data_IF_242649937600
#
_entry.id   IF_242649937600
#
_cell.length_a   1.000
_cell.length_b   1.000
_cell.length_c   1.000
_cell.angle_alpha   90.00
_cell.angle_beta   90.00
_cell.angle_gamma   90.00
#
_symmetry.space_group_name_H-M   'P 1'
#
loop_
_entity.id
_entity.type
_entity.pdbx_description
1 polymer ?
#
# COMPACT_ATOMS: atom_id res chain seq x y z
N UNK A 1 -28.32 78.94 5.95
CA UNK A 1 -26.94 78.64 4.91
C UNK A 1 -26.46 77.31 4.46
N UNK A 2 -26.46 77.42 3.18
CA UNK A 2 -26.10 76.41 2.21
C UNK A 2 -27.19 74.54 1.97
N UNK A 3 -28.27 75.11 1.45
CA UNK A 3 -28.14 74.75 -0.18
C UNK A 3 -27.37 73.48 -0.82
N UNK A 4 -28.29 72.73 -1.92
CA UNK A 4 -28.26 72.15 -2.75
C UNK A 4 -27.51 70.37 -2.80
N UNK A 5 -27.42 69.60 -3.33
CA UNK A 5 -27.95 69.28 -4.60
C UNK A 5 -28.73 67.44 -4.78
N UNK A 6 -29.80 68.06 -5.72
CA UNK A 6 -30.36 67.15 -6.91
C UNK A 6 -29.11 65.18 -6.82
N UNK A 7 -29.88 64.31 -7.17
CA UNK A 7 -30.02 63.27 -8.45
C UNK A 7 -30.40 62.41 -8.21
N UNK A 8 -31.25 62.47 -9.10
CA UNK A 8 -31.21 60.65 -9.93
C UNK A 8 -30.14 60.20 -10.69
N UNK A 9 -30.66 58.59 -10.05
CA UNK A 9 -30.04 57.48 -11.05
C UNK A 9 -30.83 56.25 -10.72
N UNK A 10 -31.49 56.09 -11.63
CA UNK A 10 -31.56 54.65 -11.83
C UNK A 10 -30.76 53.80 -12.63
N UNK A 11 -30.64 52.68 -12.10
CA UNK A 11 -29.40 51.52 -12.44
C UNK A 11 -30.39 50.09 -12.31
N UNK A 12 -30.69 49.72 -13.34
CA UNK A 12 -31.15 48.30 -13.91
C UNK A 12 -29.42 47.94 -14.36
N UNK A 13 -29.09 47.01 -13.35
CA UNK A 13 -28.01 45.77 -14.35
C UNK A 13 -28.50 44.46 -14.02
N UNK A 14 -28.62 44.18 -15.02
CA UNK A 14 -28.27 42.32 -15.19
C UNK A 14 -26.98 41.42 -15.07
N UNK A 15 -27.06 40.19 -14.68
CA UNK A 15 -26.26 39.44 -14.64
C UNK A 15 -26.11 38.63 -13.30
N UNK A 16 -26.28 37.50 -13.26
CA UNK A 16 -25.81 36.09 -13.69
C UNK A 16 -25.68 35.21 -12.96
N UNK A 17 -26.87 34.04 -13.25
CA UNK A 17 -25.35 32.62 -12.67
C UNK A 17 -26.12 32.13 -10.99
N UNK A 18 -26.19 31.09 -11.12
CA UNK A 18 -25.55 30.31 -9.67
C UNK A 18 -26.54 29.81 -8.35
N UNK A 19 -27.95 29.19 -8.56
CA UNK A 19 -28.04 28.39 -7.91
C UNK A 19 -27.02 27.24 -7.54
N UNK A 20 -26.15 26.93 -7.55
CA UNK A 20 -25.29 25.89 -7.03
C UNK A 20 -26.11 24.91 -6.25
N UNK A 21 -26.45 23.63 -6.64
CA UNK A 21 -26.90 21.96 -5.83
C UNK A 21 -25.45 21.97 -5.46
N UNK A 22 -25.43 22.69 -4.22
CA UNK A 22 -24.04 21.67 -3.35
C UNK A 22 -24.30 20.29 -2.74
N UNK A 23 -23.37 19.48 -3.75
CA UNK A 23 -23.21 18.26 -3.03
C UNK A 23 -21.62 17.92 -2.83
N UNK A 24 -21.69 17.71 -1.30
CA UNK A 24 -20.22 17.97 -0.50
C UNK A 24 -19.78 16.29 -0.23
N UNK A 25 -19.11 15.77 -0.96
CA UNK A 25 -18.17 14.88 0.02
C UNK A 25 -17.15 14.87 -0.37
N UNK A 26 -16.14 15.03 0.08
CA UNK A 26 -14.64 14.71 0.00
C UNK A 26 -13.90 13.45 -0.18
N UNK A 27 -14.23 12.77 -1.42
CA UNK A 27 -13.77 11.74 -1.53
C UNK A 27 -12.97 12.02 -2.69
N UNK A 28 -11.08 12.69 -2.22
CA UNK A 28 -10.42 12.52 -3.57
C UNK A 28 -9.70 10.96 -3.01
N UNK A 29 -10.58 9.96 -4.32
CA UNK A 29 -10.07 8.69 -4.29
C UNK A 29 -8.47 8.65 -4.65
N UNK A 30 -7.69 7.80 -3.53
CA UNK A 30 -6.46 7.82 -3.75
C UNK A 30 -6.54 6.51 -5.14
N UNK A 31 -6.74 7.22 -6.25
CA UNK A 31 -6.71 6.10 -7.53
C UNK A 31 -5.33 6.08 -7.84
N UNK A 32 -3.76 5.78 -7.62
CA UNK A 32 -2.60 5.50 -7.86
C UNK A 32 -2.43 4.14 -7.69
N UNK A 33 -2.53 3.30 -8.47
CA UNK A 33 -1.52 2.43 -8.61
C UNK A 33 -0.37 1.70 -7.88
N UNK A 34 0.39 0.79 -6.96
CA UNK A 34 1.78 1.29 -7.07
C UNK A 34 1.46 -0.29 -6.61
N UNK A 35 3.08 -0.93 -6.76
CA UNK A 35 3.64 -2.22 -6.59
C UNK A 35 4.89 -2.18 -5.95
N UNK A 36 5.25 -2.81 -5.07
CA UNK A 36 6.51 -2.68 -4.38
C UNK A 36 6.85 -4.36 -4.51
N UNK A 37 8.20 -4.48 -5.43
CA UNK A 37 9.03 -5.55 -5.53
C UNK A 37 9.81 -5.74 -4.55
N UNK A 38 9.57 -7.38 -3.65
CA UNK A 38 10.49 -7.75 -2.24
C UNK A 38 11.07 -9.13 -2.82
N UNK A 39 12.57 -8.88 -2.52
CA UNK A 39 13.30 -10.14 -2.33
C UNK A 39 13.78 -10.38 -1.19
N UNK A 40 13.61 -11.71 -0.92
CA UNK A 40 13.94 -12.20 -0.12
C UNK A 40 15.27 -13.71 -0.11
N UNK A 41 15.71 -13.47 0.51
CA UNK A 41 17.25 -14.81 0.82
C UNK A 41 17.81 -15.16 1.77
N UNK A 42 18.14 -16.11 2.12
CA UNK A 42 18.48 -16.89 3.13
C UNK A 42 20.46 -16.76 3.20
N UNK A 43 21.02 -17.21 4.23
CA UNK A 43 22.13 -17.33 4.20
C UNK A 43 22.99 -18.39 2.80
N UNK A 44 22.39 -19.39 2.44
CA UNK A 44 23.27 -19.96 1.31
C UNK A 44 22.19 -19.07 -0.10
N UNK A 45 22.19 -18.41 -0.39
CA UNK A 45 21.56 -17.10 -1.32
C UNK A 45 20.43 -17.36 -1.83
N UNK A 46 19.60 -18.48 -1.24
CA UNK A 46 18.20 -18.83 -2.30
C UNK A 46 17.29 -17.62 -2.53
N UNK A 47 17.03 -16.62 -3.22
CA UNK A 47 16.56 -15.89 -3.47
C UNK A 47 15.34 -16.20 -4.10
N UNK A 48 13.88 -15.71 -2.88
CA UNK A 48 12.30 -15.85 -3.44
C UNK A 48 12.19 -14.01 -3.37
N UNK A 49 11.42 -14.02 -5.32
CA UNK A 49 11.05 -12.47 -5.31
C UNK A 49 9.48 -12.61 -5.37
N UNK A 50 9.11 -11.52 -4.30
CA UNK A 50 7.73 -11.71 -4.17
C UNK A 50 7.35 -10.39 -5.10
N UNK A 51 6.01 -9.77 -4.90
CA UNK A 51 5.53 -8.23 -5.41
C UNK A 51 3.89 -8.50 -4.84
N UNK A 52 3.79 -6.73 -4.00
CA UNK A 52 2.54 -6.75 -3.42
C UNK A 52 2.57 -5.29 -3.87
N UNK A 53 1.23 -4.75 -3.62
CA UNK A 53 1.02 -3.23 -3.53
C UNK A 53 -0.80 -2.99 -4.26
N UNK A 54 -1.62 -1.83 -4.45
CA UNK A 54 -3.18 -1.75 -4.85
C UNK A 54 -2.89 -1.89 -6.56
N UNK A 55 -3.64 -2.33 -7.20
CA UNK A 55 -4.39 -2.27 -8.20
C UNK A 55 -5.53 -1.93 -8.89
N UNK A 56 -5.86 -1.29 -9.63
CA UNK A 56 -7.35 -1.42 -10.35
C UNK A 56 -7.94 -2.81 -10.84
N UNK A 57 -8.77 -3.11 -10.54
CA UNK A 57 -9.46 -4.17 -10.62
C UNK A 57 -9.07 -5.50 -9.73
N UNK A 58 -8.58 -5.26 -8.67
CA UNK A 58 -7.69 -6.03 -7.34
C UNK A 58 -8.61 -5.73 -6.87
N UNK A 59 -8.86 -6.98 -5.64
CA UNK A 59 -9.85 -7.57 -4.81
C UNK A 59 -9.53 -7.40 -3.10
N UNK A 60 -10.24 -8.02 -2.47
CA UNK A 60 -9.06 -8.10 -0.39
C UNK A 60 -8.80 -9.90 -0.87
N UNK A 61 -9.39 -10.73 -1.44
CA UNK A 61 -9.32 -11.93 -1.79
C UNK A 61 -8.25 -12.86 -2.69
N UNK A 62 -8.04 -13.41 -3.22
CA UNK A 62 -7.68 -14.12 -4.48
C UNK A 62 -7.57 -13.62 -5.61
N UNK A 63 -7.19 -13.31 -6.60
CA UNK A 63 -7.46 -12.27 -7.74
C UNK A 63 -7.23 -13.21 -8.95
N UNK A 64 -7.40 -14.40 -9.86
CA UNK A 64 -6.55 -14.87 -10.55
C UNK A 64 -6.13 -14.57 -12.02
N UNK A 65 -6.56 -13.22 -12.25
CA UNK A 65 -6.08 -12.43 -13.26
C UNK A 65 -5.02 -11.49 -12.87
N UNK A 66 -4.63 -10.72 -11.56
CA UNK A 66 -3.69 -9.96 -10.91
C UNK A 66 -3.05 -10.77 -9.85
N UNK A 67 -3.27 -11.57 -9.30
CA UNK A 67 -2.39 -12.50 -8.13
C UNK A 67 -1.78 -13.48 -8.71
N UNK A 68 -0.51 -13.93 -7.98
CA UNK A 68 0.58 -15.19 -8.71
C UNK A 68 0.03 -15.76 -7.25
N UNK A 69 -0.78 -16.99 -8.09
CA UNK A 69 -0.06 -18.70 -6.58
C UNK A 69 1.27 -18.49 -6.61
N UNK A 70 1.50 -19.27 -5.71
CA UNK A 70 2.90 -19.90 -4.94
C UNK A 70 2.75 -21.04 -6.06
N UNK A 71 3.76 -21.52 -6.50
CA UNK A 71 4.38 -23.29 -6.88
C UNK A 71 3.83 -23.58 -5.35
N UNK A 72 4.32 -25.27 -5.90
CA UNK A 72 3.51 -26.00 -4.71
C UNK A 72 5.14 -25.94 -4.21
N UNK A 73 4.77 -25.93 -2.58
CA UNK A 73 5.39 -25.90 -1.83
C UNK A 73 6.97 -27.02 -1.84
N UNK A 74 8.13 -25.92 -1.01
CA UNK A 74 9.64 -26.89 -2.15
C UNK A 74 9.41 -28.14 -0.70
N UNK A 75 10.71 -28.81 -1.05
CA UNK A 75 10.78 -29.69 -0.08
C UNK A 75 11.12 -29.37 1.44
N UNK A 76 11.08 -30.64 2.93
CA UNK A 76 11.66 -29.74 3.66
C UNK A 76 13.20 -29.14 3.58
N UNK A 77 13.30 -28.13 4.73
CA UNK A 77 14.80 -27.57 4.62
C UNK A 77 15.31 -26.23 3.20
N UNK A 78 14.10 -26.49 2.66
CA UNK A 78 14.33 -25.51 1.44
C UNK A 78 13.49 -23.60 1.56
N UNK A 79 14.38 -22.71 1.45
CA UNK A 79 13.89 -21.33 1.70
C UNK A 79 12.38 -21.50 0.86
N UNK A 80 11.24 -20.73 1.80
CA UNK A 80 10.04 -20.69 1.15
C UNK A 80 9.36 -19.73 1.74
N UNK A 81 9.33 -18.30 0.79
CA UNK A 81 8.42 -17.01 1.36
C UNK A 81 7.19 -16.55 0.64
N UNK A 82 6.08 -16.42 1.19
CA UNK A 82 4.76 -16.69 0.24
C UNK A 82 3.84 -15.43 1.35
N UNK A 83 2.93 -14.22 0.25
CA UNK A 83 2.04 -13.79 0.80
C UNK A 83 0.80 -15.09 1.20
N UNK A 84 0.64 -14.68 2.76
CA UNK A 84 -0.39 -15.70 3.40
C UNK A 84 -2.03 -14.97 3.27
N UNK A 85 -2.53 -15.15 2.86
CA UNK A 85 -4.31 -14.94 2.32
C UNK A 85 -5.10 -15.76 3.05
N UNK A 86 -6.50 -15.24 3.40
CA UNK A 86 -7.43 -16.12 4.15
C UNK A 86 -7.71 -17.92 3.10
N UNK A 87 -7.59 -17.90 2.19
CA UNK A 87 -7.75 -18.87 0.60
C UNK A 87 -7.02 -19.58 0.40
N UNK A 88 -5.50 -18.34 -0.07
CA UNK A 88 -4.25 -18.80 -0.49
C UNK A 88 -3.02 -18.42 0.06
N UNK A 89 -2.13 -18.98 -0.65
CA UNK A 89 -0.56 -18.56 -0.80
C UNK A 89 0.02 -17.73 -1.99
N UNK A 90 0.45 -16.76 -2.02
CA UNK A 90 0.60 -15.86 -3.01
C UNK A 90 1.89 -15.21 -3.27
N UNK A 91 1.91 -15.37 -4.69
CA UNK A 91 3.75 -15.15 -4.45
C UNK A 91 3.92 -13.32 -5.12
N UNK A 92 2.36 -12.97 -5.75
CA UNK A 92 1.75 -11.84 -6.27
C UNK A 92 0.65 -11.65 -5.48
N UNK A 93 0.72 -10.42 -4.32
CA UNK A 93 -0.33 -9.79 -3.94
C UNK A 93 -0.83 -8.27 -3.91
N UNK A 94 -1.84 -8.33 -5.47
CA UNK A 94 -2.40 -6.89 -5.33
C UNK A 94 -3.81 -6.99 -4.15
N UNK A 95 -3.96 -5.65 -3.39
CA UNK A 95 -5.14 -4.99 -3.34
C UNK A 95 -5.79 -3.89 -3.87
N UNK A 96 -7.37 -4.12 -3.46
CA UNK A 96 -7.85 -3.25 -4.04
C UNK A 96 -7.78 -1.83 -3.73
N UNK A 97 -7.52 -0.94 -5.15
CA UNK A 97 -7.04 0.96 -4.97
C UNK A 97 -8.47 1.18 -4.63
N UNK A 98 -7.99 2.81 -4.24
CA UNK A 98 -8.20 3.19 -2.80
C UNK A 98 -8.72 2.82 -1.87
N UNK A 99 -8.24 2.02 -1.13
CA UNK A 99 -8.48 1.57 0.18
C UNK A 99 -7.09 2.17 0.88
N UNK A 100 -7.61 2.86 1.79
CA UNK A 100 -6.76 3.75 2.88
C UNK A 100 -5.86 2.84 3.52
N UNK A 101 -6.31 1.90 4.05
CA UNK A 101 -6.03 0.31 4.87
C UNK A 101 -5.69 -0.77 4.26
N UNK A 102 -4.18 -1.25 4.06
CA UNK A 102 -4.03 -2.46 3.27
C UNK A 102 -3.08 -3.21 4.35
N UNK A 103 -3.27 -4.53 4.57
CA UNK A 103 -2.39 -5.44 5.66
C UNK A 103 -1.94 -6.57 4.63
N UNK A 104 -0.47 -6.54 4.34
CA UNK A 104 -0.06 -8.27 3.97
C UNK A 104 0.54 -9.05 4.60
N UNK A 105 0.72 -10.47 5.17
CA UNK A 105 0.94 -11.07 5.78
C UNK A 105 2.07 -11.71 5.20
N UNK A 106 3.20 -11.38 5.56
CA UNK A 106 4.64 -12.28 4.57
C UNK A 106 5.23 -13.29 5.57
N UNK A 107 4.69 -14.95 5.13
CA UNK A 107 5.35 -15.93 5.99
C UNK A 107 6.75 -16.00 5.29
N UNK A 108 7.49 -16.63 6.21
CA UNK A 108 8.84 -17.47 5.27
C UNK A 108 9.45 -18.54 6.55
N UNK A 109 9.81 -19.56 5.56
CA UNK A 109 10.77 -20.75 6.18
C UNK A 109 11.73 -21.05 5.65
N UNK A 110 12.87 -20.73 6.22
CA UNK A 110 14.14 -20.62 5.80
C UNK A 110 14.66 -22.49 5.71
N UNK A 111 15.15 -22.86 4.67
CA UNK A 111 15.62 -23.96 4.67
C UNK A 111 17.42 -24.05 5.57
N UNK A 112 18.01 -23.36 5.47
CA UNK A 112 19.39 -23.01 6.34
C UNK A 112 19.50 -21.66 7.04
N UNK A 113 20.36 -21.82 8.14
CA UNK A 113 20.09 -20.76 8.79
C UNK A 113 19.10 -20.26 9.60
N UNK A 114 19.30 -19.07 10.66
CA UNK A 114 18.37 -18.42 11.33
C UNK A 114 17.67 -16.75 11.01
N UNK A 115 18.69 -16.37 9.51
CA UNK A 115 18.47 -15.07 9.37
C UNK A 115 17.96 -15.15 8.18
N UNK A 116 16.92 -14.58 7.77
CA UNK A 116 16.08 -14.00 6.73
C UNK A 116 16.59 -12.49 6.08
N UNK A 117 17.18 -12.23 4.73
CA UNK A 117 17.71 -11.35 4.35
C UNK A 117 16.38 -10.55 3.40
N UNK A 118 15.88 -9.25 4.25
CA UNK A 118 14.53 -9.03 3.10
C UNK A 118 15.55 -7.51 2.64
N UNK A 119 14.93 -7.38 0.93
CA UNK A 119 14.85 -6.15 0.10
C UNK A 119 14.01 -5.86 -0.52
N UNK A 120 14.02 -4.89 -1.07
CA UNK A 120 12.85 -4.14 -1.62
C UNK A 120 12.94 -3.30 -2.25
N UNK A 121 12.15 -2.88 -3.23
CA UNK A 121 11.98 -1.71 -4.01
C UNK A 121 10.97 -1.28 -4.39
N UNK A 122 9.72 0.10 -4.09
CA UNK A 122 8.94 0.85 -4.60
C UNK A 122 8.91 0.80 -5.77
N UNK A 123 8.15 0.37 -6.83
CA UNK A 123 8.52 0.66 -8.21
C UNK A 123 7.68 1.76 -8.38
N UNK A 124 6.56 2.21 -8.18
CA UNK A 124 5.33 3.18 -8.36
C UNK A 124 5.09 4.18 -7.76
N UNK A 125 5.41 5.29 -7.78
CA UNK A 125 4.55 6.20 -6.17
C UNK A 125 3.51 5.83 -5.67
N UNK A 126 3.31 5.53 -4.44
CA UNK A 126 2.74 5.23 -3.31
C UNK A 126 1.49 6.08 -3.65
N UNK A 127 0.11 5.66 -3.63
CA UNK A 127 -1.00 6.39 -3.57
C UNK A 127 -0.81 7.23 -2.67
N UNK A 128 -0.97 8.56 -2.45
CA UNK A 128 -0.56 9.89 -1.81
C UNK A 128 0.88 9.87 -0.76
N UNK A 129 0.65 10.79 0.13
CA UNK A 129 1.40 10.35 1.34
C UNK A 129 0.96 8.98 1.86
N UNK A 130 1.53 7.60 1.62
CA UNK A 130 1.15 6.98 2.15
C UNK A 130 2.58 6.45 2.90
N UNK A 131 2.17 5.91 4.46
CA UNK A 131 3.22 5.12 4.86
C UNK A 131 2.73 3.59 4.42
N UNK A 132 4.56 3.23 4.38
CA UNK A 132 4.03 2.03 4.23
C UNK A 132 5.74 1.01 5.59
N UNK A 133 5.15 0.28 6.38
CA UNK A 133 5.59 -0.10 7.36
C UNK A 133 5.70 -1.61 7.43
N UNK A 134 6.89 -2.26 7.55
CA UNK A 134 7.12 -3.35 7.89
C UNK A 134 7.61 -3.72 9.61
N UNK A 135 6.77 -4.99 10.01
CA UNK A 135 6.75 -4.76 11.57
C UNK A 135 6.43 -6.53 11.70
N UNK A 136 6.72 -7.27 12.64
CA UNK A 136 6.25 -8.56 12.87
C UNK A 136 4.59 -8.25 13.79
N UNK A 137 4.06 -10.17 14.22
CA UNK A 137 2.79 -9.80 14.50
C UNK A 137 2.65 -9.16 15.61
N UNK A 138 3.94 -9.52 16.54
CA UNK A 138 4.15 -8.83 18.14
C UNK A 138 4.26 -7.40 17.85
N UNK A 139 4.41 -6.73 16.76
CA UNK A 139 5.03 -5.72 16.66
C UNK A 139 6.39 -4.99 17.53
N UNK A 140 7.52 -6.01 17.53
CA UNK A 140 8.54 -5.72 18.32
C UNK A 140 9.46 -4.76 17.43
N UNK A 141 9.28 -4.97 16.18
CA UNK A 141 9.85 -4.02 15.54
C UNK A 141 9.24 -2.66 14.72
N UNK A 142 9.15 -2.14 14.02
CA UNK A 142 8.99 -1.29 13.17
C UNK A 142 10.26 -0.94 12.15
N UNK A 143 9.85 -0.54 10.92
CA UNK A 143 10.65 -0.65 9.64
C UNK A 143 9.89 0.15 8.53
N UNK A 144 10.50 1.36 8.47
CA UNK A 144 9.66 2.40 7.38
C UNK A 144 9.98 1.71 5.84
N UNK A 145 9.51 1.33 4.69
CA UNK A 145 9.86 1.02 3.81
C UNK A 145 9.76 2.31 2.93
N UNK A 146 9.72 2.99 3.45
CA UNK A 146 9.66 4.39 1.84
C UNK A 146 11.32 5.07 2.40
N UNK A 147 11.53 4.91 3.75
CA UNK A 147 13.30 5.20 4.24
C UNK A 147 14.48 4.37 3.98
N UNK A 148 14.09 3.01 4.14
CA UNK A 148 14.49 2.20 4.30
C UNK A 148 14.19 0.96 3.47
N UNK A 149 14.74 0.59 2.24
CA UNK A 149 15.17 -0.91 1.17
C UNK A 149 15.80 -2.04 1.52
N UNK A 150 15.82 -2.10 2.75
CA UNK A 150 16.48 -3.66 3.26
C UNK A 150 16.11 -3.89 4.52
N UNK A 151 16.23 -5.04 5.72
CA UNK A 151 15.77 -5.46 6.76
C UNK A 151 16.53 -6.92 6.83
N UNK A 152 16.77 -6.95 8.25
CA UNK A 152 16.89 -8.58 8.26
C UNK A 152 16.64 -8.96 9.95
N UNK A 153 15.91 -10.11 9.54
CA UNK A 153 15.13 -10.74 10.58
C UNK A 153 16.32 -12.26 11.18
N UNK A 154 16.87 -12.20 11.75
CA UNK A 154 17.54 -13.01 12.83
C UNK A 154 17.06 -13.62 13.99
N UNK A 155 17.84 -15.01 14.12
CA UNK A 155 17.79 -15.57 15.69
C UNK A 155 16.06 -16.50 15.36
N UNK A 156 15.17 -16.47 13.62
CA UNK A 156 14.20 -17.19 13.59
C UNK A 156 14.60 -18.19 12.63
N UNK A 157 14.35 -19.64 12.35
CA UNK A 157 14.06 -20.69 10.90
C UNK A 157 12.66 -19.91 10.17
N UNK A 158 11.52 -19.50 11.02
CA UNK A 158 10.55 -19.58 10.48
C UNK A 158 9.44 -18.50 11.05
N UNK A 159 8.61 -17.42 10.44
CA UNK A 159 7.98 -16.49 11.06
C UNK A 159 6.50 -15.98 10.36
N UNK A 160 5.89 -14.83 11.12
CA UNK A 160 5.21 -13.83 10.15
C UNK A 160 5.87 -12.50 10.42
N UNK A 161 5.51 -12.10 9.23
CA UNK A 161 5.66 -10.29 9.29
C UNK A 161 4.91 -9.79 8.69
N UNK A 162 4.36 -8.58 9.03
CA UNK A 162 3.52 -7.94 8.77
C UNK A 162 3.68 -6.76 7.61
N UNK A 163 3.30 -6.45 6.41
CA UNK A 163 3.86 -4.89 5.71
C UNK A 163 2.16 -3.96 5.87
N UNK A 164 1.74 -3.23 6.79
CA UNK A 164 1.44 -2.56 6.35
C UNK A 164 1.24 -1.35 5.82
N UNK A 165 0.23 -0.26 4.80
CA UNK A 165 0.14 0.34 4.40
C UNK A 165 -1.03 1.26 4.79
N UNK A 166 -0.64 2.48 5.02
CA UNK A 166 -1.91 3.31 5.72
C UNK A 166 -1.88 5.08 4.83
N UNK A 167 -2.71 5.41 4.27
CA UNK A 167 -2.84 6.68 3.64
C UNK A 167 -2.74 7.60 4.81
N UNK A 168 -2.11 9.02 4.82
CA UNK A 168 -2.12 10.27 5.62
C UNK A 168 -3.07 10.68 5.44
N UNK A 169 -4.05 11.20 6.02
CA UNK A 169 -4.89 11.84 6.29
C UNK A 169 -4.28 13.00 6.65
N UNK A 170 -4.74 14.02 5.80
CA UNK A 170 -4.46 15.73 5.42
C UNK A 170 -5.00 16.45 6.41
#
# INVERSE_FOLDING_TARGET
MRITKLISYVLICFFLVGCFGSSNSGDELYQNSFSVSLETEDVDKNVIKLEFGQKEGATKGYDKSIDKDTPPSPPEGVTHTYFATIDKNLLHDYRKLGVQISDWELKYELGVGESLFLSWRILDQLGGEGELVLTDIESAFEVDMTEKSEYTVSGQSSGSLLIKYRVKEN
#
